data_IF_629854588946
#
_entry.id   IF_629854588946
#
_cell.length_a   1.000
_cell.length_b   1.000
_cell.length_c   1.000
_cell.angle_alpha   90.00
_cell.angle_beta   90.00
_cell.angle_gamma   90.00
#
_symmetry.space_group_name_H-M   'P 1'
#
loop_
_entity.id
_entity.type
_entity.pdbx_description
1 polymer ?
#
# COMPACT_ATOMS: atom_id res chain seq x y z
N UNK A 1 -11.45 -17.02 -12.48
CA UNK A 1 -10.97 -17.38 -10.77
C UNK A 1 -9.88 -16.52 -10.21
N UNK A 2 -9.27 -15.86 -11.20
CA UNK A 2 -8.98 -14.80 -9.87
C UNK A 2 -9.04 -13.34 -9.18
N UNK A 3 -10.22 -13.33 -9.68
CA UNK A 3 -10.96 -12.60 -8.43
C UNK A 3 -11.99 -13.28 -7.33
N UNK A 4 -12.01 -14.47 -7.66
CA UNK A 4 -12.59 -15.54 -6.19
C UNK A 4 -11.59 -16.08 -5.42
N UNK A 5 -10.42 -15.73 -5.77
CA UNK A 5 -8.70 -15.81 -4.91
C UNK A 5 -8.93 -14.62 -4.19
N UNK A 6 -8.68 -13.90 -4.96
CA UNK A 6 -8.94 -12.32 -3.81
C UNK A 6 -10.06 -11.97 -2.85
N UNK A 7 -11.05 -12.29 -3.64
CA UNK A 7 -12.62 -12.40 -2.34
C UNK A 7 -12.24 -13.11 -1.38
N UNK A 8 -11.78 -14.51 -1.22
CA UNK A 8 -11.25 -15.52 -0.23
C UNK A 8 -10.30 -14.84 0.35
N UNK A 9 -9.61 -14.26 -0.04
CA UNK A 9 -8.04 -13.57 0.81
C UNK A 9 -8.41 -11.84 1.54
N UNK A 10 -9.50 -11.24 0.87
CA UNK A 10 -9.92 -10.35 1.53
C UNK A 10 -11.04 -9.99 1.97
N UNK A 11 -12.03 -11.03 2.13
CA UNK A 11 -13.16 -11.35 2.71
C UNK A 11 -13.48 -10.83 4.06
N UNK A 12 -12.15 -11.64 4.29
CA UNK A 12 -12.33 -11.44 6.06
C UNK A 12 -11.35 -10.30 6.58
N UNK A 13 -11.16 -9.55 6.12
CA UNK A 13 -10.23 -8.47 6.43
C UNK A 13 -10.70 -7.46 6.68
N UNK A 14 -10.97 -7.19 8.12
CA UNK A 14 -11.76 -6.12 8.76
C UNK A 14 -11.06 -5.30 9.80
N UNK A 15 -10.13 -4.09 9.67
CA UNK A 15 -9.10 -2.78 9.53
C UNK A 15 -9.86 -1.44 9.53
N UNK A 16 -9.49 -0.91 10.22
CA UNK A 16 -10.17 0.64 10.38
C UNK A 16 -9.51 1.74 9.12
N UNK A 17 -7.90 1.01 9.09
CA UNK A 17 -6.86 1.76 8.22
C UNK A 17 -7.05 0.75 7.20
N UNK A 18 -7.80 -0.09 6.28
CA UNK A 18 -8.11 -0.88 5.53
C UNK A 18 -8.90 0.00 4.30
N UNK A 19 -8.80 -0.36 3.23
CA UNK A 19 -9.89 -0.11 2.03
C UNK A 19 -11.38 -1.10 1.96
N UNK A 20 -12.56 -0.98 2.50
CA UNK A 20 -13.43 -1.70 3.23
C UNK A 20 -13.58 -2.40 1.44
N UNK A 21 -13.81 -3.87 1.56
CA UNK A 21 -14.62 -4.80 0.41
C UNK A 21 -16.02 -5.32 0.56
N UNK A 22 -16.37 -4.79 -0.55
CA UNK A 22 -18.02 -5.27 -0.39
C UNK A 22 -18.36 -6.94 -1.68
N UNK A 23 -17.38 -7.36 -2.22
CA UNK A 23 -17.64 -8.06 -3.60
C UNK A 23 -16.63 -8.06 -4.43
N UNK A 24 -17.21 -9.25 -5.30
CA UNK A 24 -16.70 -9.50 -6.84
C UNK A 24 -17.75 -9.68 -7.51
N UNK A 25 -17.27 -9.67 -8.88
CA UNK A 25 -18.06 -10.26 -9.84
C UNK A 25 -16.97 -10.88 -10.62
N UNK A 26 -17.30 -11.99 -10.90
CA UNK A 26 -16.74 -13.20 -11.84
C UNK A 26 -17.55 -13.70 -13.27
N UNK A 27 -18.26 -13.05 -13.30
CA UNK A 27 -19.58 -13.73 -14.48
C UNK A 27 -19.24 -12.15 -15.61
N UNK A 28 -18.59 -12.37 -17.23
CA UNK A 28 -18.36 -12.01 -18.01
C UNK A 28 -17.09 -11.12 -17.43
N UNK A 29 -17.01 -9.60 -17.02
CA UNK A 29 -15.63 -9.13 -17.34
C UNK A 29 -15.51 -8.80 -15.40
N UNK A 30 -14.27 -9.44 -15.37
CA UNK A 30 -14.35 -9.54 -13.52
C UNK A 30 -13.79 -8.40 -12.75
N UNK A 31 -14.64 -7.93 -11.81
CA UNK A 31 -14.26 -6.93 -11.57
C UNK A 31 -14.05 -6.98 -9.72
N UNK A 32 -13.68 -6.26 -8.90
CA UNK A 32 -14.04 -5.93 -7.42
C UNK A 32 -14.85 -4.53 -7.10
N UNK A 33 -15.59 -5.13 -5.95
CA UNK A 33 -16.13 -3.68 -5.16
C UNK A 33 -15.82 -3.13 -4.15
N UNK A 34 -15.19 -2.35 -4.34
CA UNK A 34 -14.56 -1.59 -2.58
C UNK A 34 -14.98 -0.08 -2.56
N UNK A 35 -14.84 0.08 -1.56
CA UNK A 35 -15.21 1.56 -0.97
C UNK A 35 -14.33 2.45 -1.63
N UNK A 36 -15.29 3.09 -1.99
CA UNK A 36 -14.82 5.03 -3.28
C UNK A 36 -13.38 5.42 -2.09
N UNK A 37 -12.32 5.54 -2.28
CA UNK A 37 -10.98 5.73 -1.51
C UNK A 37 -10.52 7.04 -2.94
N UNK A 38 -10.17 7.88 -2.35
CA UNK A 38 -8.81 8.64 -2.96
C UNK A 38 -7.66 8.48 -3.03
N UNK A 39 -6.81 8.32 -3.88
CA UNK A 39 -5.16 8.94 -3.94
C UNK A 39 -4.93 10.21 -2.89
N UNK A 40 -3.80 9.28 -2.39
CA UNK A 40 -3.07 10.86 -0.94
C UNK A 40 -2.47 11.78 -2.42
N UNK A 41 -2.66 13.44 -1.97
CA UNK A 41 -2.72 14.02 -2.67
C UNK A 41 -2.59 15.39 -2.51
N UNK A 42 -2.23 16.41 -2.69
CA UNK A 42 -1.57 17.40 -1.67
C UNK A 42 -0.63 17.75 -0.89
N UNK A 43 -1.37 18.11 0.16
CA UNK A 43 -0.55 18.30 1.51
C UNK A 43 -0.55 16.80 2.82
N UNK A 44 0.74 16.48 2.21
CA UNK A 44 0.87 15.02 2.75
C UNK A 44 0.84 14.78 4.07
N UNK A 45 -0.32 14.46 5.06
CA UNK A 45 0.17 14.28 6.82
C UNK A 45 0.79 12.88 6.76
N UNK A 46 2.06 12.78 8.03
CA UNK A 46 2.27 11.94 8.44
C UNK A 46 1.52 11.19 9.14
N UNK A 47 0.47 11.79 9.61
CA UNK A 47 -0.54 11.15 10.38
C UNK A 47 -0.98 10.02 10.12
N UNK A 48 -1.71 10.90 8.24
CA UNK A 48 -1.99 9.19 7.39
C UNK A 48 -1.26 8.79 6.67
N UNK A 49 -0.21 9.10 6.68
CA UNK A 49 1.22 7.37 5.92
C UNK A 49 1.26 6.53 7.30
N UNK A 50 0.73 7.21 8.55
CA UNK A 50 1.48 6.10 10.06
C UNK A 50 0.06 5.55 9.98
N UNK A 51 -0.82 5.72 9.36
CA UNK A 51 -2.70 5.00 9.57
C UNK A 51 -2.29 4.05 8.31
N UNK A 52 -1.78 4.43 7.50
CA UNK A 52 -1.63 3.26 6.13
C UNK A 52 -0.54 2.32 6.76
N UNK A 53 0.07 2.51 7.17
CA UNK A 53 0.96 1.71 7.93
C UNK A 53 0.67 0.95 8.87
N UNK A 54 -0.36 1.34 9.74
CA UNK A 54 -1.04 0.40 10.74
C UNK A 54 -1.94 -0.74 10.10
N UNK A 55 -2.29 -0.18 8.59
CA UNK A 55 -2.95 -1.05 7.56
C UNK A 55 -2.35 -2.31 7.12
N UNK A 56 -0.94 -1.73 6.90
CA UNK A 56 0.02 -2.85 6.22
C UNK A 56 0.33 -3.89 7.66
N UNK A 57 0.61 -3.82 8.89
CA UNK A 57 0.87 -4.32 10.19
C UNK A 57 -0.08 -5.43 9.98
N UNK A 58 -1.55 -4.90 10.01
CA UNK A 58 -2.41 -5.79 10.43
C UNK A 58 -2.62 -6.61 9.05
N UNK A 59 -2.32 -6.56 7.97
CA UNK A 59 -2.37 -7.24 7.11
C UNK A 59 -1.14 -8.57 7.21
N UNK A 60 0.30 -8.36 7.38
CA UNK A 60 1.23 -8.90 8.24
C UNK A 60 0.70 -10.19 9.18
N UNK A 61 0.10 -9.74 10.40
CA UNK A 61 -0.56 -10.38 11.62
C UNK A 61 -1.82 -11.08 10.57
N UNK A 62 -2.33 -10.68 9.87
CA UNK A 62 -3.09 -12.02 9.12
C UNK A 62 -2.63 -12.81 8.19
N UNK A 63 -1.27 -12.78 8.26
CA UNK A 63 -0.57 -13.47 6.77
C UNK A 63 -1.04 -13.55 5.94
N UNK A 64 -1.02 -11.92 5.33
CA UNK A 64 -1.95 -11.53 3.75
C UNK A 64 -0.59 -10.44 3.43
N UNK A 65 0.10 -10.56 2.47
CA UNK A 65 0.94 -9.61 1.93
C UNK A 65 1.17 -9.04 0.39
N UNK A 66 1.19 -7.84 -0.51
CA UNK A 66 1.40 -7.41 -1.67
C UNK A 66 1.64 -8.81 -2.36
N UNK A 67 1.19 -9.53 -3.37
CA UNK A 67 1.62 -9.59 -4.70
C UNK A 67 3.08 -9.25 -5.12
N UNK A 68 3.90 -9.98 -5.56
CA UNK A 68 5.26 -9.29 -6.18
C UNK A 68 5.68 -8.07 -6.62
N UNK A 69 5.02 -6.87 -6.77
CA UNK A 69 4.64 -5.48 -6.83
C UNK A 69 5.28 -4.72 -6.99
N UNK A 70 4.94 -3.86 -8.10
CA UNK A 70 5.60 -2.36 -7.82
C UNK A 70 4.83 -1.80 -7.10
N UNK A 71 5.39 -0.35 -6.50
CA UNK A 71 5.31 0.51 -5.93
C UNK A 71 3.22 1.35 -6.21
N UNK A 72 3.48 0.83 -7.24
CA UNK A 72 2.28 1.49 -7.67
C UNK A 72 0.94 0.46 -7.99
N UNK A 73 1.15 -0.99 -7.48
CA UNK A 73 0.16 -1.46 -7.08
C UNK A 73 -0.25 -1.91 -5.22
N UNK A 74 0.93 -0.97 -4.68
CA UNK A 74 0.66 -0.61 -3.30
C UNK A 74 0.23 0.51 -3.12
N UNK A 75 -1.11 0.94 -2.97
CA UNK A 75 -2.14 1.76 -3.06
C UNK A 75 -2.20 2.66 -1.60
N UNK A 76 -1.69 3.69 -1.91
CA UNK A 76 -2.15 4.65 -0.36
C UNK A 76 -3.18 5.41 -1.03
N UNK A 77 -3.92 5.10 0.28
CA UNK A 77 -5.43 6.05 -0.02
C UNK A 77 -5.56 6.84 1.03
N UNK A 78 -6.96 7.43 0.65
CA UNK A 78 -7.29 8.05 1.64
C UNK A 78 -8.86 8.33 1.58
N UNK A 79 -9.75 8.84 3.11
CA UNK A 79 -10.91 8.05 2.54
C UNK A 79 -11.18 9.28 3.84
N UNK A 80 -12.46 10.51 3.81
CA UNK A 80 -12.61 10.81 5.45
C UNK A 80 -11.57 11.79 5.87
N UNK A 81 -10.48 11.72 5.54
CA UNK A 81 -8.98 12.36 6.34
C UNK A 81 -8.28 11.51 6.80
N UNK A 82 -8.40 9.90 6.66
CA UNK A 82 -8.03 8.83 7.48
C UNK A 82 -7.24 8.11 6.06
N UNK A 83 -5.74 7.60 6.71
CA UNK A 83 -4.84 6.82 5.86
C UNK A 83 -5.37 5.41 5.63
N UNK A 84 -6.10 4.62 4.38
CA UNK A 84 -6.26 3.55 4.26
C UNK A 84 -5.25 2.45 3.00
N UNK A 85 -4.88 1.69 3.27
CA UNK A 85 -4.23 0.49 2.26
C UNK A 85 -5.14 -0.10 1.47
N UNK A 86 -4.80 -0.09 -0.05
CA UNK A 86 -5.72 -0.94 -1.28
C UNK A 86 -5.69 -2.06 -0.34
N UNK A 87 -6.60 -3.19 -0.66
CA UNK A 87 -6.91 -4.33 -0.21
C UNK A 87 -7.19 -5.46 -1.62
N UNK A 88 -6.96 -5.03 -2.41
CA UNK A 88 -6.64 -5.11 -3.98
C UNK A 88 -4.91 -6.00 -4.23
N UNK A 89 -5.41 -7.15 -4.64
CA UNK A 89 -3.76 -7.81 -4.88
C UNK A 89 -3.02 -8.22 -3.88
N UNK A 90 -3.60 -9.20 -3.20
CA UNK A 90 -3.22 -9.58 -1.73
C UNK A 90 -3.29 -10.94 -2.39
N UNK A 91 -1.81 -11.38 -1.69
CA UNK A 91 -1.80 -13.00 -1.39
C UNK A 91 -1.71 -13.53 0.06
N UNK A 92 -2.07 -15.03 0.21
CA UNK A 92 -2.43 -15.16 1.52
C UNK A 92 -0.78 -16.10 1.94
N UNK A 93 0.11 -16.04 2.68
CA UNK A 93 1.27 -16.66 3.43
C UNK A 93 1.00 -18.54 3.58
N UNK A 94 0.96 -19.39 2.81
CA UNK A 94 0.66 -20.74 3.57
C UNK A 94 1.63 -20.71 4.82
N UNK A 95 0.68 -21.45 5.86
CA UNK A 95 1.17 -21.73 7.12
C UNK A 95 2.70 -21.71 7.75
N UNK A 96 2.78 -22.45 6.58
CA UNK A 96 4.45 -24.22 6.54
C UNK A 96 5.04 -23.20 5.62
N UNK A 97 4.88 -21.84 5.23
CA UNK A 97 5.82 -21.19 4.28
C UNK A 97 6.07 -20.06 5.48
N UNK A 98 7.52 -19.12 5.06
CA UNK A 98 8.32 -18.06 5.87
C UNK A 98 7.80 -17.00 5.68
N UNK A 99 7.61 -15.92 6.51
CA UNK A 99 6.77 -15.03 5.83
C UNK A 99 7.86 -13.86 5.64
N UNK A 100 8.80 -13.74 6.43
CA UNK A 100 9.39 -13.01 6.23
C UNK A 100 10.41 -12.38 4.78
N UNK A 101 10.35 -12.52 4.20
CA UNK A 101 11.01 -12.27 2.54
C UNK A 101 10.05 -11.26 2.17
N UNK A 102 8.73 -12.23 2.23
CA UNK A 102 7.81 -10.95 1.66
C UNK A 102 7.39 -9.94 2.70
N UNK A 103 6.99 -10.08 3.80
CA UNK A 103 6.82 -8.90 4.63
C UNK A 103 8.45 -8.08 4.27
N UNK A 104 8.97 -8.03 4.81
CA UNK A 104 10.34 -7.34 3.93
C UNK A 104 10.06 -6.44 2.46
N UNK A 105 9.54 -7.16 1.67
CA UNK A 105 9.40 -6.28 0.41
C UNK A 105 8.44 -5.93 0.52
N UNK A 106 6.95 -6.21 1.39
CA UNK A 106 5.79 -5.44 1.56
C UNK A 106 6.76 -3.74 2.24
N UNK A 107 7.53 -3.82 3.39
CA UNK A 107 7.70 -2.79 3.55
C UNK A 107 8.42 -1.83 2.72
N UNK A 108 9.42 -3.04 2.21
CA UNK A 108 10.11 -2.03 1.32
C UNK A 108 9.48 -1.33 0.06
N UNK A 109 8.44 -1.65 -0.49
CA UNK A 109 7.50 -1.48 -1.21
C UNK A 109 6.59 -0.29 -0.55
N UNK A 110 6.31 -0.28 0.37
CA UNK A 110 5.27 0.82 1.71
C UNK A 110 6.10 2.09 1.47
N UNK A 111 7.50 1.85 1.90
CA UNK A 111 8.31 3.14 1.66
C UNK A 111 8.50 4.06 0.20
N UNK A 112 8.73 2.82 -0.98
CA UNK A 112 8.61 3.45 -2.20
C UNK A 112 7.47 4.38 -2.72
N UNK A 113 6.43 3.61 -1.83
CA UNK A 113 5.04 4.18 -1.97
C UNK A 113 5.28 5.99 -1.22
N UNK A 114 5.38 6.12 -0.16
CA UNK A 114 5.52 6.83 0.50
C UNK A 114 6.07 8.38 -0.04
N UNK A 115 7.38 7.03 -0.37
CA UNK A 115 8.36 8.52 -1.00
C UNK A 115 7.81 9.09 -2.81
N UNK A 116 7.57 8.07 -3.14
CA UNK A 116 6.26 8.39 -4.74
C UNK A 116 5.14 9.54 -3.99
N UNK A 117 4.63 9.44 -3.03
CA UNK A 117 3.59 10.09 -2.81
C UNK A 117 3.74 11.72 -2.23
N UNK A 118 5.28 11.64 -1.42
CA UNK A 118 5.64 12.62 -1.32
C UNK A 118 6.29 13.67 -2.36
N UNK A 119 6.86 13.02 -3.22
CA UNK A 119 7.86 13.61 -4.55
C UNK A 119 6.27 13.87 -4.80
N UNK A 120 5.00 13.21 -5.49
CA UNK A 120 4.17 14.00 -6.31
C UNK A 120 3.65 14.96 -5.06
N UNK A 121 3.46 14.86 -4.18
CA UNK A 121 2.64 16.30 -3.31
C UNK A 121 3.87 17.51 -2.83
N UNK A 122 5.45 17.29 -3.23
CA UNK A 122 6.12 18.63 -3.25
C UNK A 122 6.97 18.57 -4.55
N UNK A 123 6.75 18.25 -5.76
CA UNK A 123 6.89 18.14 -6.71
C UNK A 123 5.86 17.58 -8.13
N UNK A 124 4.54 18.77 -8.36
CA UNK A 124 3.89 17.70 -9.06
C UNK A 124 3.99 17.86 -10.27
N UNK A 125 5.15 18.73 -11.00
CA UNK A 125 5.48 18.76 -12.34
C UNK A 125 6.65 17.80 -12.53
N UNK A 126 6.99 16.68 -11.68
CA UNK A 126 7.88 15.83 -11.58
C UNK A 126 7.55 14.48 -11.99
N UNK A 127 7.38 13.64 -13.28
CA UNK A 127 6.92 12.60 -13.16
C UNK A 127 7.58 11.28 -12.67
N UNK A 128 7.51 11.14 -11.13
CA UNK A 128 8.62 9.79 -10.65
C UNK A 128 8.28 8.99 -10.73
N UNK A 129 8.90 8.26 -11.41
CA UNK A 129 8.60 6.53 -11.60
C UNK A 129 10.05 5.87 -11.25
N UNK A 130 9.94 5.85 -10.02
CA UNK A 130 11.06 5.20 -9.51
C UNK A 130 10.59 3.77 -9.06
N UNK A 131 11.78 2.34 -8.88
CA UNK A 131 11.98 1.48 -8.81
C UNK A 131 12.89 0.98 -7.55
N UNK A 132 13.32 1.85 -7.06
CA UNK A 132 13.83 1.87 -5.96
C UNK A 132 14.36 3.71 -5.35
N UNK A 133 15.01 4.03 -4.20
CA UNK A 133 15.36 4.64 -3.86
C UNK A 133 16.72 5.22 -3.72
N UNK A 134 16.36 6.43 -4.80
CA UNK A 134 17.63 7.30 -5.14
C UNK A 134 18.96 7.27 -3.97
N UNK A 135 20.38 6.77 -3.97
CA UNK A 135 21.40 7.28 -3.66
C UNK A 135 21.43 8.41 -2.80
N UNK A 136 21.09 9.31 -3.37
CA UNK A 136 21.17 10.84 -2.79
C UNK A 136 19.73 10.90 -2.05
N UNK A 137 20.01 12.26 -1.12
CA UNK A 137 18.31 12.41 -0.66
C UNK A 137 18.16 13.31 -1.23
N UNK A 138 17.49 13.16 -1.61
CA UNK A 138 16.47 14.38 -2.58
C UNK A 138 16.06 15.90 -1.52
N UNK A 139 16.01 17.00 -2.58
CA UNK A 139 15.95 18.42 -1.72
C UNK A 139 14.32 18.29 -1.24
N UNK A 140 13.56 17.91 -1.77
CA UNK A 140 12.21 17.74 -1.27
C UNK A 140 11.77 17.43 0.33
N UNK A 141 12.77 16.13 0.52
CA UNK A 141 12.75 15.59 1.86
C UNK A 141 13.70 15.87 2.89
N UNK A 142 12.75 15.99 4.12
CA UNK A 142 13.98 16.38 4.89
C UNK A 142 15.22 15.12 5.65
N UNK A 143 16.22 15.38 6.82
CA UNK A 143 16.94 14.24 6.72
C UNK A 143 16.54 13.18 7.56
N UNK A 144 15.01 13.80 8.34
CA UNK A 144 14.27 12.32 9.29
C UNK A 144 13.68 11.82 8.60
N UNK A 145 13.07 12.29 7.75
CA UNK A 145 12.14 11.62 6.47
C UNK A 145 12.76 10.56 5.69
N UNK A 146 13.99 10.86 5.07
CA UNK A 146 14.68 10.30 4.45
C UNK A 146 15.31 9.12 5.07
N UNK A 147 15.67 9.43 6.01
CA UNK A 147 16.64 8.31 7.49
C UNK A 147 15.52 7.36 7.59
N UNK A 148 14.03 7.83 7.67
CA UNK A 148 13.26 6.94 7.74
C UNK A 148 12.80 6.24 6.71
N UNK A 149 12.50 6.49 5.33
CA UNK A 149 12.30 5.65 4.32
C UNK A 149 13.85 4.88 3.91
N UNK A 150 15.19 5.09 4.22
CA UNK A 150 16.23 4.53 3.81
C UNK A 150 15.81 3.15 5.10
N UNK A 151 15.83 3.27 5.96
CA UNK A 151 15.37 2.47 7.25
C UNK A 151 14.23 1.31 6.62
N UNK A 152 12.88 1.45 5.74
CA UNK A 152 12.35 0.41 5.32
C UNK A 152 12.84 -0.65 3.81
#
# INVERSE_FOLDING_TARGET
ESCLRQAEITAPLQHPHLQRFYGVCHVGEPFIVVERCEQISGNVSWKILLECALGLVYLHERRAVYQRTTASELSLLTSRGKGLLSTTNLLRIPENTSDQSAILNDVYQFGLAVFLTLARARRPTENTLVRALPTVQPEFASEKEWSLLCGM
#
